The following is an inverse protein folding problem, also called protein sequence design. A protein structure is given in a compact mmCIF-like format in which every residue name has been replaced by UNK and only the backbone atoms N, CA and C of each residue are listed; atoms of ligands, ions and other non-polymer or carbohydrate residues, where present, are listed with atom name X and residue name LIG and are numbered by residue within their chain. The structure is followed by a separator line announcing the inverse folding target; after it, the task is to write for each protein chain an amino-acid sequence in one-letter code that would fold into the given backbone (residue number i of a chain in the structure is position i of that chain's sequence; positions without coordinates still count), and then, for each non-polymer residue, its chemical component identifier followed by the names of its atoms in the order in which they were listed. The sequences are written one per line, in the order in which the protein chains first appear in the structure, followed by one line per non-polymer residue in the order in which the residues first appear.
data_IF_835811605003
#
_entry.id   IF_835811605003
#
_cell.length_a   1.000
_cell.length_b   1.000
_cell.length_c   1.000
_cell.angle_alpha   90.00
_cell.angle_beta   90.00
_cell.angle_gamma   90.00
#
_symmetry.space_group_name_H-M   'P 1'
#
loop_
_entity.id
_entity.type
_entity.pdbx_description
1 polymer ?
#
# COMPACT_ATOMS: atom_id res chain seq x y z
N UNK A 1 2.44 2.18 19.84
CA UNK A 1 3.81 1.55 19.88
C UNK A 1 4.89 2.63 20.46
N UNK A 2 4.80 3.82 19.57
CA UNK A 2 5.83 4.95 19.59
C UNK A 2 4.96 6.22 20.56
N UNK A 3 5.45 7.13 20.63
CA UNK A 3 5.30 8.39 21.35
C UNK A 3 5.05 9.31 20.35
N UNK A 4 3.97 9.90 20.46
CA UNK A 4 3.43 11.02 19.33
C UNK A 4 4.52 11.91 18.75
N UNK A 5 5.03 12.75 19.97
CA UNK A 5 6.85 13.56 19.67
C UNK A 5 7.11 12.85 18.43
N UNK A 6 7.88 11.73 18.90
CA UNK A 6 8.79 10.94 18.01
C UNK A 6 7.57 10.49 16.57
N UNK A 7 7.03 10.39 16.54
CA UNK A 7 6.05 10.33 14.93
C UNK A 7 5.88 11.73 15.23
N UNK A 8 5.62 12.85 15.28
CA UNK A 8 5.82 14.15 14.11
C UNK A 8 7.03 14.17 14.02
N UNK A 9 8.02 14.06 14.99
CA UNK A 9 9.37 14.17 14.49
C UNK A 9 9.52 13.28 12.94
N UNK A 10 9.64 12.28 13.08
CA UNK A 10 9.70 11.38 11.66
C UNK A 10 9.37 11.40 10.86
N UNK A 11 7.88 11.62 10.81
CA UNK A 11 7.02 12.40 10.29
C UNK A 11 7.41 13.42 9.46
N UNK A 12 7.96 14.61 9.89
CA UNK A 12 8.73 15.61 9.59
C UNK A 12 9.60 15.56 8.91
N UNK A 13 10.76 14.80 9.19
CA UNK A 13 12.02 14.32 8.30
C UNK A 13 11.45 13.43 7.47
N UNK A 14 10.59 12.45 7.37
CA UNK A 14 10.09 12.24 6.04
C UNK A 14 9.52 12.74 5.02
N UNK A 15 8.77 14.02 5.40
CA UNK A 15 8.34 15.06 4.46
C UNK A 15 9.12 16.17 3.85
N UNK A 16 9.77 16.41 4.69
CA UNK A 16 10.85 17.45 4.23
C UNK A 16 12.25 16.76 3.74
N UNK A 17 12.73 16.00 3.72
CA UNK A 17 14.01 15.38 3.38
C UNK A 17 13.69 14.08 2.24
N UNK A 18 13.01 12.78 2.87
CA UNK A 18 12.74 11.78 2.57
C UNK A 18 12.56 12.07 0.83
N UNK A 19 10.98 12.05 1.31
CA UNK A 19 9.69 12.09 0.71
C UNK A 19 10.31 12.96 -1.19
N UNK A 20 10.89 14.20 -0.81
CA UNK A 20 10.88 14.86 -1.48
C UNK A 20 12.33 14.13 -2.71
N UNK A 21 13.28 13.67 -2.44
CA UNK A 21 14.66 13.51 -2.46
C UNK A 21 13.98 12.39 -3.47
N UNK A 22 13.16 11.26 -2.82
CA UNK A 22 12.69 10.12 -3.79
C UNK A 22 11.88 10.36 -4.98
N UNK A 23 11.06 11.63 -4.39
CA UNK A 23 9.96 11.74 -5.06
C UNK A 23 10.29 12.62 -6.70
N UNK A 24 11.48 13.50 -6.47
CA UNK A 24 12.15 13.86 -7.62
C UNK A 24 12.84 12.65 -8.38
N UNK A 25 13.63 11.83 -7.76
CA UNK A 25 13.96 10.46 -8.42
C UNK A 25 13.59 10.17 -9.65
N UNK A 26 12.24 10.00 -9.39
CA UNK A 26 10.87 9.21 -9.67
C UNK A 26 9.82 10.66 -10.67
N UNK A 27 9.31 11.55 -10.29
CA UNK A 27 8.72 12.41 -11.25
C UNK A 27 9.48 13.80 -11.21
N UNK A 28 10.14 14.16 -10.31
CA UNK A 28 10.75 15.29 -10.61
C UNK A 28 12.25 15.85 -11.70
N UNK A 29 12.10 14.46 -12.65
CA UNK A 29 13.12 14.59 -13.61
C UNK A 29 14.74 13.83 -13.32
N UNK A 30 14.44 13.75 -12.42
CA UNK A 30 16.03 13.01 -11.46
C UNK A 30 16.34 11.38 -12.19
N UNK A 31 17.51 10.95 -11.63
CA UNK A 31 18.20 9.97 -12.61
C UNK A 31 17.23 8.73 -13.02
N UNK A 32 16.16 8.13 -11.53
CA UNK A 32 15.34 7.69 -12.54
C UNK A 32 14.56 7.63 -13.26
N UNK A 33 13.86 8.60 -13.55
CA UNK A 33 12.96 9.23 -14.75
C UNK A 33 13.74 9.26 -15.78
N UNK A 34 15.18 9.50 -15.83
CA UNK A 34 15.91 9.50 -17.03
C UNK A 34 16.26 8.18 -17.33
N UNK A 35 16.40 7.07 -16.55
CA UNK A 35 16.50 5.92 -16.76
C UNK A 35 15.29 5.61 -17.38
N UNK A 36 13.79 5.70 -18.13
CA UNK A 36 12.86 5.33 -17.94
C UNK A 36 12.32 4.86 -17.12
N UNK A 37 12.26 5.17 -15.53
CA UNK A 37 11.62 4.16 -14.49
C UNK A 37 10.06 4.96 -14.52
N UNK A 38 8.81 4.08 -14.65
CA UNK A 38 7.89 4.58 -14.44
C UNK A 38 7.16 4.09 -13.69
N UNK A 39 6.55 4.96 -12.66
CA UNK A 39 5.72 5.17 -11.53
C UNK A 39 4.71 5.79 -11.16
N UNK A 40 3.06 5.51 -12.24
CA UNK A 40 1.95 6.53 -12.32
C UNK A 40 1.46 7.08 -10.84
N UNK A 41 1.40 6.52 -10.37
CA UNK A 41 0.85 6.93 -8.84
C UNK A 41 1.58 6.87 -7.72
N UNK A 42 2.47 6.54 -7.83
CA UNK A 42 3.38 6.12 -6.33
C UNK A 42 3.43 4.56 -5.62
N UNK A 43 3.44 3.66 -6.22
CA UNK A 43 3.83 2.67 -5.53
C UNK A 43 5.52 2.29 -5.54
N UNK A 44 6.13 2.83 -6.21
CA UNK A 44 7.26 3.29 -4.93
C UNK A 44 7.94 4.15 -4.58
N UNK A 45 7.38 5.55 -5.27
CA UNK A 45 8.15 6.79 -4.98
C UNK A 45 6.60 7.42 -3.36
N UNK A 46 6.15 6.52 -3.20
CA UNK A 46 5.33 6.65 -2.08
C UNK A 46 4.80 5.64 -0.95
N UNK A 47 4.63 4.04 -1.50
CA UNK A 47 4.06 3.40 -0.65
C UNK A 47 5.88 2.39 -0.43
N UNK A 48 7.12 1.88 -1.40
CA UNK A 48 8.09 1.25 -1.08
C UNK A 48 8.72 2.31 0.01
N UNK A 49 8.73 3.82 -0.13
CA UNK A 49 9.27 4.63 0.84
C UNK A 49 8.88 3.82 2.55
N UNK A 50 7.56 4.62 1.87
CA UNK A 50 6.74 3.95 3.96
C UNK A 50 6.95 2.87 4.09
N UNK A 51 7.28 1.84 2.63
CA UNK A 51 7.27 0.34 3.71
C UNK A 51 8.90 0.29 4.51
N UNK A 52 9.81 0.75 3.63
CA UNK A 52 10.90 0.70 4.17
C UNK A 52 11.14 1.39 5.37
N UNK A 53 10.36 3.06 5.57
CA UNK A 53 10.57 3.53 6.80
C UNK A 53 9.93 2.79 8.06
N UNK A 54 8.88 1.96 7.57
CA UNK A 54 8.07 1.00 8.62
C UNK A 54 9.00 -0.14 8.88
N UNK A 55 9.78 -0.72 7.87
CA UNK A 55 10.98 -2.00 7.98
C UNK A 55 11.73 -1.44 9.08
N UNK A 56 12.73 0.18 8.82
CA UNK A 56 13.68 0.00 9.99
C UNK A 56 12.97 0.84 11.23
N UNK A 57 11.61 1.48 11.27
CA UNK A 57 10.89 1.45 12.38
C UNK A 57 10.89 0.46 12.96
N UNK A 58 10.38 -0.37 12.46
CA UNK A 58 9.95 -1.70 13.42
C UNK A 58 11.37 -2.71 13.75
N UNK A 59 12.17 -2.68 13.15
CA UNK A 59 13.43 -3.21 13.51
C UNK A 59 14.12 -2.33 14.68
N UNK A 60 14.02 -1.23 14.82
CA UNK A 60 14.21 -0.58 16.01
C UNK A 60 13.32 -0.57 17.03
N UNK A 61 12.01 -0.26 17.23
CA UNK A 61 10.90 -0.75 18.05
C UNK A 61 11.56 -2.04 18.62
N UNK A 62 11.14 -3.07 17.78
CA UNK A 62 11.36 -4.20 18.09
C UNK A 62 10.61 -4.96 18.20
N UNK A 63 9.80 -6.54 18.67
CA UNK A 63 8.56 -6.83 19.06
C UNK A 63 7.74 -5.77 19.87
N UNK A 64 6.56 -5.80 19.65
CA UNK A 64 5.61 -6.20 20.93
C UNK A 64 5.57 -6.65 22.07
N UNK A 65 5.03 -6.00 23.37
CA UNK A 65 5.35 -6.89 25.03
C UNK A 65 4.39 -8.20 24.65
N UNK A 66 5.08 -9.03 24.87
CA UNK A 66 3.88 -10.53 24.77
C UNK A 66 3.56 -11.11 23.11
N UNK A 67 4.44 -10.75 22.00
CA UNK A 67 4.62 -10.68 21.00
C UNK A 67 5.23 -12.63 21.43
N UNK A 68 6.43 -12.37 21.98
CA UNK A 68 6.65 -13.91 21.95
C UNK A 68 7.06 -14.25 23.67
N UNK A 69 6.37 -16.07 23.26
CA UNK A 69 6.85 -16.28 24.74
C UNK A 69 7.64 -16.76 25.16
N UNK A 70 8.21 -16.95 26.33
CA UNK A 70 9.61 -17.20 26.94
C UNK A 70 10.15 -18.32 26.35
N UNK A 71 9.50 -19.26 25.56
CA UNK A 71 10.13 -20.25 24.52
C UNK A 71 10.14 -19.80 22.87
N UNK A 72 10.27 -18.35 22.76
CA UNK A 72 10.50 -17.88 21.54
C UNK A 72 9.19 -18.42 20.43
N UNK A 73 8.32 -18.57 20.70
CA UNK A 73 7.10 -19.19 20.06
C UNK A 73 6.44 -17.88 20.21
N UNK A 74 5.73 -17.53 18.76
CA UNK A 74 5.17 -16.05 18.55
C UNK A 74 3.64 -16.23 18.81
N UNK A 75 3.40 -15.14 19.78
CA UNK A 75 1.74 -15.44 19.82
C UNK A 75 1.04 -14.15 18.62
N UNK A 76 -0.47 -14.43 18.97
CA UNK A 76 -1.09 -13.86 17.62
C UNK A 76 -1.14 -12.81 18.87
N UNK A 77 -1.61 -11.31 17.95
CA UNK A 77 -2.37 -10.29 19.05
C UNK A 77 -3.06 -9.95 18.05
N UNK A 78 -4.43 -10.32 18.24
CA UNK A 78 -5.68 -9.67 17.31
C UNK A 78 -5.80 -7.78 17.66
N UNK A 79 -6.50 -7.73 16.43
CA UNK A 79 -6.99 -6.49 16.71
C UNK A 79 -7.99 -6.21 17.22
N UNK A 80 -8.49 -5.35 18.07
CA UNK A 80 -9.86 -5.07 18.55
C UNK A 80 -11.46 -5.29 18.47
N UNK A 81 -11.58 -5.00 16.91
CA UNK A 81 -12.43 -5.12 16.06
C UNK A 81 -12.22 -5.30 14.45
N UNK A 82 -12.43 -6.49 14.06
CA UNK A 82 -12.72 -6.96 12.72
C UNK A 82 -13.26 -6.39 11.68
N UNK A 83 -14.45 -5.95 11.95
CA UNK A 83 -15.92 -5.26 11.37
C UNK A 83 -15.32 -4.02 10.85
N UNK A 84 -14.70 -3.07 12.09
CA UNK A 84 -14.40 -1.93 11.87
C UNK A 84 -13.04 -1.61 10.88
N UNK A 85 -12.08 -2.94 10.89
CA UNK A 85 -11.17 -3.25 10.19
C UNK A 85 -11.43 -3.57 8.84
N UNK A 86 -12.42 -4.20 8.11
CA UNK A 86 -13.01 -3.97 7.22
C UNK A 86 -13.56 -3.00 6.45
N UNK A 87 -14.22 -2.11 7.33
CA UNK A 87 -15.11 -1.05 6.86
C UNK A 87 -13.72 0.42 5.92
N UNK A 88 -12.38 0.23 7.23
CA UNK A 88 -11.73 1.06 7.04
C UNK A 88 -10.66 0.16 5.49
N UNK A 89 -11.23 -1.16 5.01
CA UNK A 89 -10.07 -1.53 3.69
C UNK A 89 -11.02 -0.49 2.77
N UNK A 90 -12.33 -1.09 3.15
CA UNK A 90 -13.37 -0.45 1.86
C UNK A 90 -13.35 0.67 1.90
N UNK A 91 -13.12 1.52 2.42
CA UNK A 91 -13.15 2.80 2.94
C UNK A 91 -11.78 3.20 1.67
N UNK A 92 -10.51 2.87 2.16
CA UNK A 92 -9.59 3.19 1.38
C UNK A 92 -9.57 2.81 -0.05
N UNK A 93 -10.24 1.06 0.09
CA UNK A 93 -10.44 1.09 -1.40
C UNK A 93 -11.08 2.08 -2.90
N UNK A 94 -12.05 2.29 -1.87
CA UNK A 94 -13.28 3.59 -2.53
C UNK A 94 -11.94 4.96 -2.65
N UNK A 95 -11.33 5.58 -1.69
CA UNK A 95 -10.53 6.20 -2.06
C UNK A 95 -9.27 5.93 -3.03
N UNK A 96 -9.21 4.79 -3.18
CA UNK A 96 -8.08 4.72 -4.26
C UNK A 96 -8.35 4.78 -5.51
N UNK A 97 -9.58 5.00 -5.90
CA UNK A 97 -9.98 4.99 -7.02
C UNK A 97 -9.28 6.59 -7.49
N UNK A 98 -9.77 7.39 -6.67
CA UNK A 98 -9.17 8.57 -6.50
C UNK A 98 -7.44 8.94 -6.30
N UNK A 99 -7.17 8.22 -5.49
CA UNK A 99 -5.99 8.22 -5.66
C UNK A 99 -4.84 7.82 -7.00
N UNK A 100 -5.59 6.62 -7.95
CA UNK A 100 -5.29 6.21 -8.98
C UNK A 100 -5.42 7.20 -10.21
N UNK A 101 -7.00 6.96 -9.70
CA UNK A 101 -7.48 8.13 -11.39
C UNK A 101 -6.90 9.55 -11.62
N UNK A 102 -7.29 10.06 -10.18
CA UNK A 102 -6.74 11.50 -10.31
C UNK A 102 -5.09 11.97 -10.76
N UNK A 103 -4.54 10.39 -10.56
CA UNK A 103 -3.34 10.46 -10.89
C UNK A 103 -3.04 10.91 -12.17
N UNK A 104 -4.27 11.12 -13.16
CA UNK A 104 -4.05 11.79 -14.38
C UNK A 104 -4.07 13.10 -14.40
N UNK A 105 -4.19 13.92 -13.66
CA UNK A 105 -4.25 15.48 -13.41
C UNK A 105 -4.95 16.02 -14.52
N UNK A 106 -6.32 15.32 -14.87
CA UNK A 106 -6.91 16.07 -16.15
C UNK A 106 -8.21 14.87 -15.91
N UNK A 107 -9.36 15.24 -16.50
CA UNK A 107 -10.39 14.05 -16.89
C UNK A 107 -11.13 15.31 -17.61
N UNK A 108 -10.61 15.87 -19.01
CA UNK A 108 -10.83 15.90 -20.42
C UNK A 108 -10.08 15.38 -21.44
N UNK A 109 -10.71 14.96 -22.40
CA UNK A 109 -10.46 14.35 -23.49
C UNK A 109 -9.79 12.83 -23.69
N UNK A 110 -8.92 12.56 -24.06
CA UNK A 110 -7.86 11.45 -23.65
C UNK A 110 -7.85 10.50 -22.45
N UNK A 111 -7.38 11.76 -21.49
CA UNK A 111 -7.31 11.49 -19.80
C UNK A 111 -8.63 10.75 -19.43
N UNK A 112 -9.96 11.52 -19.65
CA UNK A 112 -11.11 10.63 -19.04
C UNK A 112 -11.33 9.20 -19.15
N UNK A 113 -10.86 8.63 -20.53
CA UNK A 113 -10.83 7.22 -20.87
C UNK A 113 -9.11 6.72 -20.38
N UNK A 114 -8.17 7.02 -19.99
CA UNK A 114 -7.30 6.54 -19.04
C UNK A 114 -7.79 6.58 -17.53
N UNK A 115 -8.17 7.69 -17.13
CA UNK A 115 -8.70 7.54 -15.91
C UNK A 115 -10.02 6.15 -15.84
N UNK A 116 -10.80 5.97 -16.72
CA UNK A 116 -11.70 4.55 -16.57
C UNK A 116 -10.91 3.30 -16.85
N UNK A 117 -10.16 3.63 -17.56
CA UNK A 117 -8.87 2.03 -17.64
C UNK A 117 -8.51 1.91 -16.15
N UNK A 118 -8.09 2.71 -15.24
CA UNK A 118 -6.86 3.13 -13.95
C UNK A 118 -7.93 2.90 -13.47
N UNK A 119 -9.42 3.00 -13.28
CA UNK A 119 -10.30 2.58 -12.33
C UNK A 119 -10.73 0.89 -12.25
N UNK A 120 -10.53 0.60 -13.99
CA UNK A 120 -10.71 -0.84 -14.34
C UNK A 120 -9.39 -1.35 -13.21
N UNK A 121 -8.55 -1.27 -13.77
CA UNK A 121 -7.27 -1.98 -13.64
C UNK A 121 -7.14 -2.39 -12.01
N UNK A 122 -7.11 -0.92 -11.70
CA UNK A 122 -7.03 -1.00 -9.96
C UNK A 122 -8.08 -1.69 -9.32
N UNK A 123 -9.89 -1.77 -9.49
CA UNK A 123 -10.57 -2.62 -9.01
C UNK A 123 -10.22 -4.22 -9.21
N UNK A 124 -9.55 -4.72 -10.15
CA UNK A 124 -9.24 -5.86 -10.94
C UNK A 124 -7.95 -6.65 -9.54
N UNK A 125 -7.13 -5.82 -9.69
CA UNK A 125 -6.05 -5.75 -8.52
C UNK A 125 -6.10 -6.31 -7.54
N UNK A 126 -7.12 -5.48 -7.01
CA UNK A 126 -7.50 -5.46 -5.28
C UNK A 126 -8.41 -6.74 -5.38
N UNK A 127 -9.35 -6.82 -6.09
CA UNK A 127 -10.17 -7.98 -6.43
C UNK A 127 -9.27 -9.21 -6.30
N UNK A 128 -8.24 -9.57 -6.86
CA UNK A 128 -7.85 -10.73 -7.23
C UNK A 128 -6.57 -10.98 -6.43
N UNK A 129 -6.58 -9.74 -5.58
CA UNK A 129 -5.18 -10.36 -4.49
C UNK A 129 -5.88 -10.36 -3.61
N UNK A 130 -7.28 -10.20 -3.13
CA UNK A 130 -7.79 -10.62 -1.95
C UNK A 130 -8.57 -12.25 -2.26
N UNK A 131 -8.90 -12.35 -3.42
CA UNK A 131 -9.54 -13.68 -3.63
C UNK A 131 -7.83 -14.84 -3.52
N UNK A 132 -6.66 -14.62 -3.88
CA UNK A 132 -5.62 -15.01 -3.56
C UNK A 132 -5.19 -15.29 -2.57
N UNK A 133 -5.59 -13.86 -1.67
CA UNK A 133 -5.05 -14.52 -0.63
C UNK A 133 -5.81 -14.94 0.63
N UNK A 134 -7.21 -15.04 0.32
CA UNK A 134 -8.60 -15.76 0.38
C UNK A 134 -8.35 -17.55 0.53
N UNK A 135 -7.81 -17.54 -0.70
CA UNK A 135 -7.37 -19.07 -1.49
C UNK A 135 -6.65 -19.73 -0.36
N UNK A 136 -5.09 -19.00 -0.77
CA UNK A 136 -3.79 -19.57 -0.04
C UNK A 136 -4.07 -19.57 1.48
N UNK A 137 -4.89 -18.45 2.22
CA UNK A 137 -5.12 -19.10 3.84
C UNK A 137 -6.01 -20.47 3.99
N UNK A 138 -7.17 -19.85 3.09
CA UNK A 138 -8.37 -21.61 3.18
C UNK A 138 -7.33 -22.84 3.25
N UNK A 139 -6.54 -23.06 1.83
CA UNK A 139 -5.53 -24.07 1.65
C UNK A 139 -4.57 -24.32 3.03
N UNK A 140 -4.17 -23.23 3.40
CA UNK A 140 -3.07 -23.64 4.39
C UNK A 140 -3.31 -23.63 5.63
N UNK A 141 -4.69 -23.06 6.16
CA UNK A 141 -4.78 -23.11 7.33
C UNK A 141 -6.51 -23.40 7.84
N UNK A 142 -6.85 -24.26 6.40
CA UNK A 142 -8.36 -25.16 6.51
C UNK A 142 -9.17 -24.17 6.94
N UNK A 143 -9.12 -22.65 6.68
CA UNK A 143 -10.39 -21.91 6.63
C UNK A 143 -9.60 -19.97 6.22
N UNK A 144 -10.34 -19.95 5.68
CA UNK A 144 -9.96 -18.06 5.46
C UNK A 144 -9.85 -17.50 6.28
N UNK A 145 -8.68 -16.49 6.32
CA UNK A 145 -8.40 -15.33 7.37
C UNK A 145 -8.78 -14.36 6.69
N UNK A 146 -9.52 -13.47 7.62
CA UNK A 146 -10.33 -12.46 7.19
C UNK A 146 -9.15 -11.05 7.07
N UNK A 147 -8.40 -11.10 7.87
CA UNK A 147 -7.00 -10.01 8.29
C UNK A 147 -6.48 -10.29 7.00
N UNK A 148 -5.91 -11.35 6.83
CA UNK A 148 -5.19 -11.50 5.43
C UNK A 148 -5.66 -10.65 4.28
N UNK A 149 -6.79 -11.52 4.21
CA UNK A 149 -7.37 -11.12 3.23
C UNK A 149 -7.89 -9.65 2.81
N UNK A 150 -7.95 -9.39 3.67
CA UNK A 150 -8.32 -7.14 3.91
C UNK A 150 -6.80 -6.59 3.82
N UNK A 151 -5.61 -7.28 4.24
CA UNK A 151 -3.78 -7.14 3.66
C UNK A 151 -4.01 -7.19 2.27
N UNK A 152 -4.25 -8.68 1.92
CA UNK A 152 -4.47 -8.58 0.52
C UNK A 152 -4.92 -7.62 -0.57
N UNK A 153 -6.20 -7.00 -0.18
CA UNK A 153 -6.96 -6.27 -0.62
C UNK A 153 -5.90 -4.45 -1.28
N UNK A 154 -5.26 -4.56 0.04
CA UNK A 154 -4.55 -3.14 0.29
C UNK A 154 -3.19 -3.24 -0.47
N UNK A 155 -2.17 -4.68 -0.38
CA UNK A 155 -1.81 -5.05 -1.29
C UNK A 155 -1.54 -5.05 -2.90
N UNK A 156 -2.68 -5.70 -2.88
CA UNK A 156 -3.24 -5.35 -5.08
C UNK A 156 -2.99 -3.83 -5.28
N UNK A 157 -3.84 -2.62 -4.31
CA UNK A 157 -3.95 -1.53 -4.28
C UNK A 157 -2.51 -0.72 -4.55
N UNK A 158 -1.60 -1.07 -3.69
CA UNK A 158 -0.31 -0.59 -3.72
C UNK A 158 0.43 -1.00 -4.90
N UNK A 159 0.36 -2.84 -5.02
CA UNK A 159 1.23 -3.16 -6.07
C UNK A 159 0.57 -2.38 -7.67
N UNK A 160 -0.30 -2.07 -7.90
CA UNK A 160 -1.24 -1.54 -9.12
C UNK A 160 -0.55 -0.28 -9.22
N UNK A 161 -0.39 0.54 -8.52
CA UNK A 161 -0.63 1.67 -8.22
C UNK A 161 0.70 2.67 -9.33
N UNK A 162 1.57 1.88 -9.52
CA UNK A 162 2.83 2.13 -10.51
C UNK A 162 2.17 1.91 -12.02
N UNK A 163 1.57 1.20 -12.42
CA UNK A 163 1.16 0.71 -13.37
C UNK A 163 -0.55 0.54 -14.13
N UNK A 164 -0.85 0.91 -12.92
CA UNK A 164 -2.47 1.31 -13.51
C UNK A 164 -2.41 1.97 -15.04
N UNK A 165 -2.01 2.32 -15.24
CA UNK A 165 -2.01 3.24 -16.73
C UNK A 165 -1.84 2.29 -17.84
N UNK A 166 -0.70 1.63 -17.62
CA UNK A 166 0.12 0.58 -18.99
C UNK A 166 -0.73 -0.78 -18.85
N UNK A 167 -0.65 -0.97 -17.65
CA UNK A 167 -1.32 -2.54 -17.92
C UNK A 167 -2.52 -2.41 -18.27
N UNK A 168 -3.05 -3.98 -19.46
CA UNK A 168 -4.16 -4.47 -19.75
C UNK A 168 -5.16 -4.99 -18.31
N UNK A 169 -6.67 -4.80 -18.39
CA UNK A 169 -7.30 -5.40 -17.48
C UNK A 169 -7.43 -7.45 -18.28
N UNK A 170 -6.84 -7.42 -19.18
CA UNK A 170 -6.55 -8.90 -19.96
C UNK A 170 -5.73 -9.44 -19.38
#
# INVERSE_FOLDING_TARGET
RTKFSSYCIYSFLISLVVYPVSGHWIWGGGWLAQMGFHDFAGSCAVHMVGGVAALVGAKILGPRIGKYSKSGKSKAIPGHNLTIGALGVFILWFCWFGFNGASTVSMEGDAIVTAGKIFVTTNLAAAVATLTVLAITWVRYKKPDVSMSLNGSLAGLVGITASCDTVSPT
#
